data_IF_078413291959
#
_entry.id   IF_078413291959
#
_cell.length_a   1.000
_cell.length_b   1.000
_cell.length_c   1.000
_cell.angle_alpha   90.00
_cell.angle_beta   90.00
_cell.angle_gamma   90.00
#
_symmetry.space_group_name_H-M   'P 1'
#
loop_
_entity.id
_entity.type
_entity.pdbx_description
1 polymer ?
#
# COMPACT_ATOMS: atom_id res chain seq x y z
N UNK A 1 3.58 -2.98 -18.20
CA UNK A 1 2.71 -1.60 -17.50
C UNK A 1 1.16 -1.86 -17.33
N UNK A 2 0.77 -1.55 -18.54
CA UNK A 2 -0.71 -1.62 -18.20
C UNK A 2 -1.47 -2.62 -17.29
N UNK A 3 -0.72 -4.04 -18.01
CA UNK A 3 -0.74 -5.87 -16.91
C UNK A 3 -0.98 -5.33 -15.69
N UNK A 4 0.22 -4.81 -15.26
CA UNK A 4 0.76 -4.42 -13.78
C UNK A 4 -0.57 -3.54 -13.37
N UNK A 5 -0.59 -2.34 -13.87
CA UNK A 5 -1.27 -1.48 -13.69
C UNK A 5 -3.39 -1.76 -13.39
N UNK A 6 -3.37 -2.81 -14.44
CA UNK A 6 -4.39 -3.86 -14.14
C UNK A 6 -4.23 -4.70 -12.71
N UNK A 7 -3.62 -5.13 -12.20
CA UNK A 7 -3.40 -5.82 -10.89
C UNK A 7 -3.73 -4.78 -9.67
N UNK A 8 -2.58 -4.01 -9.92
CA UNK A 8 -2.60 -3.03 -8.85
C UNK A 8 -3.74 -2.64 -8.57
N UNK A 9 -4.81 -1.91 -9.80
CA UNK A 9 -6.20 -1.34 -9.76
C UNK A 9 -7.13 -2.61 -9.32
N UNK A 10 -7.08 -3.99 -9.33
CA UNK A 10 -7.79 -4.64 -8.65
C UNK A 10 -7.53 -4.78 -7.10
N UNK A 11 -6.40 -4.69 -7.00
CA UNK A 11 -5.91 -4.96 -5.57
C UNK A 11 -5.95 -3.57 -4.61
N UNK A 12 -6.40 -2.71 -5.35
CA UNK A 12 -6.62 -1.23 -4.69
C UNK A 12 -8.71 -1.10 -4.56
N UNK A 13 -8.86 -2.17 -5.56
CA UNK A 13 -10.36 -1.80 -5.90
C UNK A 13 -11.13 -2.17 -4.52
N UNK A 14 -10.62 -3.51 -4.26
CA UNK A 14 -11.51 -4.48 -3.21
C UNK A 14 -11.42 -3.65 -1.73
N UNK A 15 -9.87 -3.40 -1.48
CA UNK A 15 -10.41 -2.56 -0.44
C UNK A 15 -11.04 -1.42 0.36
N UNK A 16 -11.01 -0.88 -1.02
CA UNK A 16 -12.02 0.92 -1.24
C UNK A 16 -13.38 0.19 -1.22
N UNK A 17 -14.14 -0.99 -1.53
CA UNK A 17 -15.32 -1.81 -1.77
C UNK A 17 -15.91 -2.21 -0.60
N UNK A 18 -14.83 -2.67 0.51
CA UNK A 18 -15.04 -3.11 1.92
C UNK A 18 -16.15 -2.22 2.70
N UNK A 19 -15.81 -0.88 2.73
CA UNK A 19 -16.33 -0.01 3.31
C UNK A 19 -17.94 0.51 2.45
N UNK A 20 -17.52 0.19 1.67
CA UNK A 20 -18.89 0.37 0.34
C UNK A 20 -20.10 -1.06 1.02
N UNK A 21 -19.45 -2.21 1.12
CA UNK A 21 -20.04 -3.50 0.98
C UNK A 21 -21.19 -3.27 2.82
N UNK A 22 -20.50 -2.67 3.70
CA UNK A 22 -20.58 -2.35 5.09
C UNK A 22 -21.75 -1.35 4.72
N UNK A 23 -21.93 -0.51 4.75
CA UNK A 23 -22.61 0.59 4.54
C UNK A 23 -23.93 0.26 3.66
N UNK A 24 -24.21 -0.49 2.83
CA UNK A 24 -25.06 -1.46 2.13
C UNK A 24 -25.85 -2.52 3.00
N UNK A 25 -25.22 -2.87 4.50
CA UNK A 25 -25.55 -4.54 5.00
C UNK A 25 -24.86 -5.08 4.14
N UNK A 26 -24.33 -5.46 3.19
CA UNK A 26 -23.58 -6.65 2.73
C UNK A 26 -22.38 -7.08 3.34
N UNK A 27 -22.67 -7.33 4.81
CA UNK A 27 -21.69 -7.81 5.58
C UNK A 27 -20.59 -9.04 5.19
N UNK A 28 -21.20 -10.01 4.82
CA UNK A 28 -20.74 -11.52 4.91
C UNK A 28 -19.50 -10.96 3.35
N UNK A 29 -20.22 -10.54 2.68
CA UNK A 29 -19.08 -9.96 1.47
C UNK A 29 -18.17 -9.23 2.16
N UNK A 30 -18.17 -7.88 2.67
CA UNK A 30 -16.91 -7.47 2.73
C UNK A 30 -16.60 -7.83 4.06
N UNK A 31 -16.79 -8.79 4.94
CA UNK A 31 -16.35 -9.44 5.86
C UNK A 31 -15.34 -10.82 5.27
N UNK A 32 -15.47 -11.18 3.80
CA UNK A 32 -14.50 -11.75 3.35
C UNK A 32 -13.49 -11.26 2.90
N UNK A 33 -13.64 -9.71 2.46
CA UNK A 33 -12.34 -8.91 1.90
C UNK A 33 -11.39 -8.08 2.91
N UNK A 34 -12.07 -7.94 4.61
CA UNK A 34 -11.47 -7.91 5.29
C UNK A 34 -10.24 -9.38 5.93
N UNK A 35 -10.54 -10.05 5.79
CA UNK A 35 -10.03 -11.41 6.10
C UNK A 35 -9.18 -12.06 5.17
N UNK A 36 -9.20 -11.29 3.59
CA UNK A 36 -8.24 -11.59 2.70
C UNK A 36 -7.19 -10.44 3.18
N UNK A 37 -7.50 -9.44 3.57
CA UNK A 37 -6.39 -8.06 3.27
C UNK A 37 -5.76 -8.46 4.76
N UNK A 38 -6.18 -8.57 5.79
CA UNK A 38 -5.50 -9.21 6.99
C UNK A 38 -4.00 -9.79 6.57
N UNK A 39 -3.87 -10.47 5.49
CA UNK A 39 -3.02 -11.28 5.45
C UNK A 39 -1.42 -10.32 5.08
N UNK A 40 -2.29 -9.03 4.14
CA UNK A 40 -1.39 -8.12 3.62
C UNK A 40 -1.09 -7.23 5.15
N UNK A 41 -1.81 -6.75 4.97
CA UNK A 41 -1.75 -5.48 6.21
C UNK A 41 -2.49 -5.69 7.55
N UNK A 42 -1.80 -5.38 8.63
CA UNK A 42 -2.38 -5.07 10.14
C UNK A 42 -3.71 -4.79 10.18
N UNK A 43 -4.72 -3.31 9.54
CA UNK A 43 -5.67 -3.26 9.40
C UNK A 43 -5.62 -2.72 10.32
N UNK A 44 -5.44 -2.11 11.57
CA UNK A 44 -5.40 -1.44 12.25
C UNK A 44 -5.97 0.16 12.45
N UNK A 45 -7.29 -0.45 13.24
CA UNK A 45 -8.48 0.89 12.70
C UNK A 45 -7.79 2.31 13.36
N UNK A 46 -6.93 2.47 14.00
CA UNK A 46 -6.12 4.01 14.30
C UNK A 46 -5.15 4.09 12.81
N UNK A 47 -5.07 3.74 12.02
CA UNK A 47 -4.35 3.94 10.84
C UNK A 47 -4.84 3.70 9.55
N UNK A 48 -6.07 3.67 9.50
CA UNK A 48 -6.84 3.12 8.53
C UNK A 48 -7.57 4.07 8.11
N UNK A 49 -8.08 4.86 6.38
CA UNK A 49 -8.94 5.24 6.37
C UNK A 49 -10.03 5.19 6.44
N UNK A 50 -11.17 5.55 6.59
CA UNK A 50 -12.38 5.55 6.63
C UNK A 50 -13.53 6.47 5.63
N UNK A 51 -14.34 5.45 5.55
CA UNK A 51 -15.79 5.94 4.31
C UNK A 51 -17.11 5.68 5.20
N UNK A 52 -17.81 6.74 4.91
CA UNK A 52 -19.02 6.94 5.58
C UNK A 52 -19.54 7.27 7.12
N UNK A 53 -18.78 8.37 8.01
CA UNK A 53 -18.10 8.62 9.04
C UNK A 53 -18.32 9.88 9.00
N UNK A 54 -17.93 10.29 9.90
CA UNK A 54 -17.64 12.16 10.60
C UNK A 54 -16.43 12.41 10.18
N UNK A 55 -15.10 11.40 10.62
CA UNK A 55 -13.77 12.11 9.71
C UNK A 55 -13.34 10.84 8.42
N UNK A 56 -12.54 11.14 8.28
CA UNK A 56 -11.80 10.14 7.25
C UNK A 56 -10.29 9.32 7.82
N UNK A 57 -10.02 9.98 9.12
CA UNK A 57 -9.21 9.15 9.68
C UNK A 57 -9.50 9.32 11.46
N UNK A 58 -9.28 8.58 12.25
CA UNK A 58 -9.21 8.55 13.89
C UNK A 58 -7.61 8.15 14.32
N UNK A 59 -6.93 9.01 14.47
CA UNK A 59 -5.36 8.55 15.04
C UNK A 59 -5.17 8.40 16.16
N UNK A 60 -4.01 8.09 16.68
CA UNK A 60 -4.09 7.99 18.19
C UNK A 60 -4.17 8.96 18.81
N UNK A 61 -4.13 9.14 20.20
CA UNK A 61 -4.05 9.88 21.07
C UNK A 61 -2.18 10.70 20.87
N UNK A 62 -1.88 10.10 21.44
CA UNK A 62 -0.41 9.57 21.25
C UNK A 62 0.34 10.46 19.97
N UNK A 63 -0.62 10.42 19.00
CA UNK A 63 -0.32 11.30 17.17
C UNK A 63 -0.12 12.62 17.54
N UNK A 64 -0.66 13.02 18.55
CA UNK A 64 -0.72 14.82 19.16
C UNK A 64 -1.29 15.75 17.86
N UNK A 65 -2.32 15.29 17.35
CA UNK A 65 -3.30 15.73 16.17
C UNK A 65 -4.26 16.48 16.94
N UNK A 66 -4.33 17.84 16.70
CA UNK A 66 -5.62 18.78 17.35
C UNK A 66 -7.03 18.43 16.64
N UNK A 67 -8.12 18.76 16.69
CA UNK A 67 -8.78 19.24 16.21
C UNK A 67 -10.04 17.81 14.93
N UNK A 68 -9.37 16.43 16.43
CA UNK A 68 -9.93 15.74 15.68
C UNK A 68 -10.15 14.58 16.30
N UNK A 69 -11.40 13.64 16.50
CA UNK A 69 -11.69 12.58 17.08
C UNK A 69 -10.23 11.48 17.02
N UNK A 70 -10.01 11.57 18.53
CA UNK A 70 -9.12 10.22 18.76
C UNK A 70 -9.58 8.96 17.87
N UNK A 71 -8.80 7.61 18.35
CA UNK A 71 -9.10 6.21 18.24
C UNK A 71 -9.62 5.70 19.85
N UNK A 72 -9.29 6.15 20.56
CA UNK A 72 -9.14 6.04 21.70
C UNK A 72 -10.65 6.56 22.38
N UNK A 73 -11.44 7.95 21.83
CA UNK A 73 -12.46 8.53 22.46
C UNK A 73 -13.27 8.26 21.35
N UNK A 74 -13.49 7.65 20.03
CA UNK A 74 -14.03 7.37 19.28
C UNK A 74 -14.68 5.90 19.61
N UNK A 75 -13.58 4.80 20.09
CA UNK A 75 -13.90 3.65 20.47
C UNK A 75 -14.12 3.30 22.17
N UNK A 76 -13.60 4.15 22.93
CA UNK A 76 -13.27 4.10 23.99
C UNK A 76 -12.06 2.37 24.44
N UNK A 77 -11.76 2.04 23.92
CA UNK A 77 -10.79 1.47 23.66
C UNK A 77 -9.40 1.96 23.66
N UNK A 78 -8.03 1.01 24.39
CA UNK A 78 -6.73 1.76 24.41
C UNK A 78 -6.20 0.93 23.31
N UNK A 79 -5.37 1.70 22.69
CA UNK A 79 -4.32 1.44 21.47
C UNK A 79 -3.95 0.27 21.33
N UNK A 80 -2.88 0.00 22.64
CA UNK A 80 -2.73 -1.16 23.09
C UNK A 80 -3.40 -2.26 22.98
N UNK A 81 -4.23 -2.33 22.77
CA UNK A 81 -5.92 -3.64 22.14
C UNK A 81 -5.58 -3.99 21.45
N UNK A 82 -4.46 -4.36 20.57
CA UNK A 82 -3.90 -4.13 18.93
C UNK A 82 -5.36 -5.51 18.56
N UNK A 83 -5.33 -6.52 19.59
CA UNK A 83 -6.63 -7.74 18.81
C UNK A 83 -7.79 -6.55 18.46
N UNK A 84 -8.37 -6.02 19.23
CA UNK A 84 -9.27 -5.10 18.95
C UNK A 84 -9.34 -3.56 17.94
N UNK A 85 -8.28 -2.97 17.90
CA UNK A 85 -8.04 -2.48 16.85
C UNK A 85 -7.72 -3.38 15.30
N UNK A 86 -7.26 -4.54 15.83
CA UNK A 86 -7.15 -4.44 14.06
C UNK A 86 -8.63 -5.49 13.93
N UNK A 87 -9.45 -6.11 14.47
CA UNK A 87 -10.54 -6.47 14.50
C UNK A 87 -11.87 -5.76 14.10
N UNK A 88 -11.60 -4.33 14.47
CA UNK A 88 -12.64 -3.62 14.44
C UNK A 88 -12.75 -2.73 13.16
N UNK A 89 -13.92 -3.09 12.36
CA UNK A 89 -14.47 -2.36 11.13
C UNK A 89 -14.43 -0.98 10.97
N UNK A 90 -15.56 -0.70 12.33
CA UNK A 90 -16.31 0.70 11.78
C UNK A 90 -17.47 0.51 12.59
N UNK A 91 -18.44 1.73 12.78
CA UNK A 91 -19.48 2.10 13.30
C UNK A 91 -20.15 3.14 12.03
N UNK A 92 -21.65 3.37 12.99
CA UNK A 92 -22.26 4.59 12.42
C UNK A 92 -21.74 5.67 12.24
N UNK A 93 -20.79 5.55 13.51
CA UNK A 93 -20.36 7.22 13.82
C UNK A 93 -18.98 7.61 13.11
N UNK A 94 -18.49 6.26 13.13
CA UNK A 94 -16.67 6.48 12.32
C UNK A 94 -16.81 6.26 10.96
N UNK A 95 -17.97 5.19 10.94
CA UNK A 95 -17.88 4.97 9.19
C UNK A 95 -17.52 3.36 9.41
N UNK A 96 -17.21 3.07 7.85
CA UNK A 96 -16.02 1.81 7.91
C UNK A 96 -15.10 1.81 7.42
N UNK A 97 -14.20 1.17 7.95
CA UNK A 97 -12.25 1.38 7.60
C UNK A 97 -12.33 0.46 6.22
N UNK A 98 -11.10 1.53 5.39
CA UNK A 98 -10.92 0.70 4.34
C UNK A 98 -9.77 -0.67 4.45
N UNK A 99 -10.09 -1.58 3.95
CA UNK A 99 -9.01 -3.10 4.35
C UNK A 99 -7.80 -3.13 4.39
N UNK A 100 -6.88 -2.08 4.41
CA UNK A 100 -5.55 -1.62 4.28
C UNK A 100 -4.82 -0.19 4.65
N UNK A 101 -4.24 -0.36 5.60
CA UNK A 101 -3.64 1.27 5.95
C UNK A 101 -3.41 1.82 5.41
N UNK A 102 -3.25 3.19 5.36
CA UNK A 102 -3.14 4.26 5.00
C UNK A 102 -1.61 4.28 4.14
N UNK A 103 -0.73 3.98 4.90
CA UNK A 103 0.77 4.17 4.43
C UNK A 103 -0.03 2.81 2.87
N UNK A 104 -0.33 1.56 3.06
CA UNK A 104 -0.36 0.95 2.12
C UNK A 104 -0.92 1.55 0.80
N UNK A 105 -2.41 2.35 1.07
CA UNK A 105 -3.26 3.00 -0.06
C UNK A 105 -1.98 3.88 -1.09
N UNK A 106 -1.31 4.59 0.22
CA UNK A 106 -0.10 5.87 -0.71
C UNK A 106 0.91 4.87 -1.30
N UNK A 107 1.18 3.67 -0.56
CA UNK A 107 1.92 2.66 -1.71
C UNK A 107 1.85 2.23 -3.14
N UNK A 108 0.49 1.60 -2.77
CA UNK A 108 0.31 1.27 -4.00
C UNK A 108 -0.87 1.80 -4.96
N UNK A 109 -1.08 3.10 -4.26
CA UNK A 109 -2.01 3.89 -5.05
C UNK A 109 -0.85 4.71 -6.06
N UNK A 110 0.66 4.87 -5.27
CA UNK A 110 1.59 5.13 -5.93
C UNK A 110 2.12 4.57 -7.21
N UNK A 111 2.10 3.16 -6.81
CA UNK A 111 2.51 2.25 -8.06
C UNK A 111 1.75 2.51 -9.19
N UNK A 112 0.16 2.38 -8.98
CA UNK A 112 -0.65 2.48 -9.91
C UNK A 112 -0.53 3.91 -10.86
N UNK A 113 -0.34 4.47 -10.28
CA UNK A 113 -0.44 6.22 -11.10
C UNK A 113 1.30 6.47 -11.62
N UNK A 114 2.12 5.91 -10.92
CA UNK A 114 3.53 5.57 -11.68
C UNK A 114 3.30 4.47 -12.99
N UNK A 115 2.98 3.51 -12.62
CA UNK A 115 2.87 2.80 -13.93
C UNK A 115 1.90 3.17 -15.35
N UNK A 116 0.88 4.21 -14.92
CA UNK A 116 -0.06 4.72 -15.70
C UNK A 116 1.20 5.55 -16.44
N UNK A 117 1.53 6.62 -14.96
CA UNK A 117 2.42 7.77 -15.89
C UNK A 117 3.32 6.92 -17.02
N UNK A 118 4.29 6.34 -16.56
CA UNK A 118 5.00 5.41 -17.15
C UNK A 118 4.48 5.01 -18.69
N UNK A 119 3.79 4.41 -18.70
CA UNK A 119 2.99 4.33 -19.93
C UNK A 119 2.37 5.11 -20.58
N UNK A 120 1.75 6.29 -20.01
CA UNK A 120 1.95 7.46 -20.77
C UNK A 120 2.87 8.20 -21.53
N UNK A 121 4.48 8.44 -21.24
CA UNK A 121 5.71 8.78 -21.08
C UNK A 121 6.21 7.80 -22.33
N UNK A 122 5.43 6.55 -23.25
CA UNK A 122 6.13 5.51 -23.54
C UNK A 122 7.17 5.07 -23.37
N UNK A 123 7.27 4.81 -22.23
CA UNK A 123 8.27 4.18 -20.97
C UNK A 123 9.74 4.44 -21.44
N UNK A 124 9.81 5.73 -21.54
CA UNK A 124 11.43 6.50 -22.27
C UNK A 124 11.77 6.83 -21.01
N UNK A 125 11.60 6.85 -19.41
CA UNK A 125 12.12 7.29 -17.98
C UNK A 125 13.36 6.34 -17.55
N UNK A 126 14.46 6.67 -17.96
CA UNK A 126 15.79 6.00 -17.30
C UNK A 126 15.53 5.65 -15.86
N UNK A 127 16.15 4.67 -15.70
CA UNK A 127 15.58 4.03 -14.40
C UNK A 127 16.82 4.99 -13.23
N UNK A 128 16.35 5.08 -12.07
CA UNK A 128 17.05 5.80 -11.29
C UNK A 128 17.87 5.01 -10.33
N UNK A 129 19.38 5.75 -10.06
CA UNK A 129 20.40 4.92 -9.85
C UNK A 129 19.86 4.24 -7.97
N UNK A 130 20.14 3.65 -8.29
CA UNK A 130 19.79 2.46 -6.51
C UNK A 130 20.14 3.15 -4.94
N UNK A 131 21.16 4.44 -4.92
CA UNK A 131 21.47 5.16 -4.03
C UNK A 131 20.08 6.14 -3.78
N UNK A 132 20.13 6.67 -5.05
CA UNK A 132 18.67 8.06 -4.79
C UNK A 132 17.50 7.18 -4.47
N UNK A 133 17.44 5.98 -4.91
CA UNK A 133 16.01 5.15 -4.98
C UNK A 133 16.06 4.46 -2.92
N UNK A 134 17.16 4.25 -2.64
CA UNK A 134 17.79 4.12 -0.91
C UNK A 134 17.21 5.37 -0.11
N UNK A 135 17.49 6.68 -0.58
CA UNK A 135 17.81 7.82 -0.08
C UNK A 135 16.16 8.69 0.22
N UNK A 136 15.69 7.97 -1.13
CA UNK A 136 14.05 8.78 -1.42
C UNK A 136 12.90 8.11 -1.24
N UNK A 137 12.99 6.96 -1.15
CA UNK A 137 12.07 5.76 -0.93
C UNK A 137 12.22 5.04 -0.03
N UNK A 138 13.56 4.47 0.80
CA UNK A 138 13.73 3.53 1.41
C UNK A 138 13.45 4.47 2.95
N UNK A 139 14.45 5.21 2.65
CA UNK A 139 15.21 5.87 4.09
C UNK A 139 13.98 6.83 4.95
N UNK A 140 13.29 7.42 4.23
CA UNK A 140 12.03 8.41 4.59
C UNK A 140 10.89 7.07 5.60
N UNK A 141 10.45 6.23 4.79
CA UNK A 141 9.39 4.80 5.24
C UNK A 141 10.33 4.13 6.33
N UNK A 142 11.43 3.86 6.29
CA UNK A 142 12.23 3.11 7.27
C UNK A 142 12.39 3.95 8.20
N UNK A 143 12.44 5.47 8.83
CA UNK A 143 12.83 6.21 9.54
C UNK A 143 11.30 6.40 10.38
N UNK A 144 10.32 6.79 9.49
CA UNK A 144 8.85 6.43 10.18
C UNK A 144 8.29 5.43 10.24
N UNK A 145 8.75 4.05 9.96
CA UNK A 145 8.35 2.61 10.15
C UNK A 145 9.37 2.02 11.50
N UNK A 146 10.31 2.58 11.77
CA UNK A 146 10.98 1.83 12.84
C UNK A 146 10.93 3.07 13.97
N UNK A 147 10.85 4.15 13.76
CA UNK A 147 10.53 5.16 15.26
C UNK A 147 8.83 5.27 15.70
N UNK A 148 8.00 4.19 15.35
CA UNK A 148 6.54 3.38 15.54
C UNK A 148 6.77 2.38 16.39
N UNK A 149 7.65 1.28 15.99
CA UNK A 149 7.72 0.20 16.84
C UNK A 149 8.05 0.35 18.31
N UNK A 150 8.41 1.28 19.04
CA UNK A 150 8.07 1.49 20.29
C UNK A 150 6.85 1.12 20.63
N UNK A 151 5.70 1.94 19.90
CA UNK A 151 4.21 2.18 20.32
C UNK A 151 3.55 1.19 20.24
N UNK A 152 4.10 -0.01 20.02
CA UNK A 152 3.50 -1.30 19.53
C UNK A 152 3.74 -2.25 20.62
N UNK A 153 4.95 -2.12 21.44
CA UNK A 153 5.23 -2.73 22.31
C UNK A 153 5.00 -3.05 23.78
N UNK A 154 4.56 -3.96 24.44
CA UNK A 154 4.05 -3.71 26.05
C UNK A 154 5.16 -4.18 26.60
N UNK A 155 6.26 -2.98 27.16
CA UNK A 155 7.24 -3.54 27.76
C UNK A 155 8.50 -2.58 27.47
N UNK A 156 8.37 -1.16 26.27
CA UNK A 156 9.36 -0.43 25.90
C UNK A 156 9.78 0.43 26.96
N UNK A 157 10.77 1.05 27.46
CA UNK A 157 11.69 1.32 28.82
C UNK A 157 10.85 2.70 28.52
N UNK A 158 10.48 3.51 30.22
CA UNK A 158 10.02 4.43 30.05
C UNK A 158 10.63 6.03 29.76
N UNK A 159 12.23 5.86 29.89
CA UNK A 159 12.77 6.46 29.41
C UNK A 159 13.25 6.81 28.00
N UNK A 160 13.11 5.91 27.06
CA UNK A 160 12.96 6.22 25.70
C UNK A 160 11.77 6.81 24.97
N UNK A 161 11.48 7.89 24.05
CA UNK A 161 10.38 8.46 23.41
C UNK A 161 9.76 7.41 23.08
N UNK A 162 8.16 7.48 23.24
CA UNK A 162 7.58 6.80 22.12
C UNK A 162 6.50 7.67 21.20
N UNK A 163 6.57 7.54 20.14
CA UNK A 163 5.79 8.04 19.01
C UNK A 163 5.41 7.02 18.05
N UNK A 164 4.14 7.69 17.83
CA UNK A 164 2.63 7.72 17.00
C UNK A 164 3.22 8.28 15.73
N UNK A 165 2.70 7.41 14.24
CA UNK A 165 2.99 8.29 13.04
C UNK A 165 1.37 9.07 12.58
N UNK A 166 1.82 10.15 12.07
CA UNK A 166 0.45 11.24 11.74
C UNK A 166 -0.20 10.34 10.53
N UNK A 167 -1.11 10.12 10.29
CA UNK A 167 -1.80 9.51 8.77
C UNK A 167 -1.26 10.33 7.85
N UNK A 168 -1.12 11.91 8.18
CA UNK A 168 -0.05 12.45 6.77
C UNK A 168 1.04 12.02 6.39
N UNK A 169 1.87 11.93 7.12
CA UNK A 169 3.02 11.58 7.35
C UNK A 169 3.00 9.55 6.52
N UNK A 170 1.95 9.09 7.29
CA UNK A 170 1.90 8.13 6.64
C UNK A 170 1.99 7.94 5.29
N UNK A 171 0.94 8.75 4.83
CA UNK A 171 0.72 9.28 3.12
C UNK A 171 2.31 9.50 2.44
N UNK A 172 2.94 10.76 3.28
CA UNK A 172 4.50 10.98 2.34
C UNK A 172 4.84 9.88 2.21
N UNK A 173 5.27 9.11 3.56
CA UNK A 173 6.43 8.21 3.27
C UNK A 173 6.16 7.09 2.58
N UNK A 174 5.02 6.63 2.48
CA UNK A 174 4.10 5.27 1.24
C UNK A 174 4.42 5.71 0.06
N UNK A 175 3.74 7.07 -0.07
CA UNK A 175 3.76 7.97 -1.49
C UNK A 175 5.45 7.96 -2.11
N UNK A 176 6.01 8.21 -1.36
CA UNK A 176 7.80 8.24 -1.69
C UNK A 176 7.98 7.18 -2.04
N UNK A 177 7.89 6.06 -1.28
CA UNK A 177 8.71 4.62 -1.42
C UNK A 177 7.79 4.45 -2.34
N UNK A 178 6.68 4.32 -2.50
CA UNK A 178 6.13 3.76 -4.18
C UNK A 178 6.34 4.58 -5.45
N UNK A 179 6.50 5.71 -5.06
CA UNK A 179 6.76 6.70 -6.89
C UNK A 179 8.18 6.42 -6.99
N UNK A 180 9.43 6.24 -5.84
CA UNK A 180 10.60 6.07 -5.98
C UNK A 180 11.15 4.28 -6.60
N UNK A 181 10.33 3.36 -5.70
CA UNK A 181 10.60 2.25 -6.30
C UNK A 181 9.81 1.61 -7.74
N UNK A 182 8.99 2.33 -8.00
CA UNK A 182 8.06 2.23 -8.96
C UNK A 182 9.01 3.21 -10.28
N UNK A 183 9.83 4.20 -10.25
CA UNK A 183 10.95 4.91 -10.58
C UNK A 183 12.42 4.15 -11.14
N UNK A 184 12.40 3.32 -9.62
CA UNK A 184 13.75 2.82 -10.24
C UNK A 184 13.45 1.01 -10.54
N UNK A 185 12.24 0.65 -10.12
CA UNK A 185 11.58 -0.91 -11.06
C UNK A 185 11.55 -1.14 -12.40
N UNK A 186 10.53 0.05 -13.01
CA UNK A 186 9.61 0.16 -13.56
C UNK A 186 10.58 0.18 -15.55
N UNK A 187 11.25 0.81 -15.61
CA UNK A 187 12.77 1.09 -16.78
C UNK A 187 13.29 -0.16 -17.08
N UNK A 188 13.72 -0.71 -15.41
CA UNK A 188 14.49 -2.16 -15.38
C UNK A 188 13.69 -3.18 -16.23
N UNK A 189 12.74 -2.97 -15.43
CA UNK A 189 11.66 -4.32 -16.11
C UNK A 189 11.28 -4.50 -17.60
N UNK A 190 11.76 -3.09 -18.06
CA UNK A 190 10.78 -2.87 -19.71
C UNK A 190 12.20 -3.31 -20.27
N UNK A 191 13.23 -2.85 -20.03
CA UNK A 191 14.44 -3.16 -20.64
C UNK A 191 14.28 -4.71 -20.60
N UNK A 192 14.73 -5.50 -19.81
CA UNK A 192 14.52 -7.15 -19.00
C UNK A 192 13.39 -7.77 -20.28
N UNK A 193 12.08 -7.08 -19.77
CA UNK A 193 11.26 -7.39 -20.81
C UNK A 193 11.57 -7.93 -22.56
N UNK A 194 12.07 -6.46 -23.15
CA UNK A 194 12.51 -6.01 -24.34
C UNK A 194 13.39 -7.08 -24.61
N UNK A 195 14.27 -7.47 -23.60
CA UNK A 195 15.40 -8.22 -24.45
C UNK A 195 15.01 -9.69 -24.01
N UNK A 196 13.90 -10.21 -23.28
CA UNK A 196 13.54 -11.24 -23.19
C UNK A 196 12.77 -11.94 -24.55
N UNK A 197 12.21 -10.38 -25.31
CA UNK A 197 11.00 -10.60 -26.06
C UNK A 197 11.96 -10.65 -27.31
N UNK A 198 13.40 -10.42 -27.72
CA UNK A 198 14.08 -10.25 -28.39
C UNK A 198 14.53 -11.99 -28.64
N UNK A 199 14.86 -11.92 -27.38
CA UNK A 199 16.03 -13.28 -27.53
C UNK A 199 14.58 -14.29 -27.89
N UNK A 200 13.78 -14.61 -27.29
CA UNK A 200 12.55 -15.38 -27.71
C UNK A 200 11.90 -15.41 -29.20
N UNK A 201 11.82 -14.39 -29.84
CA UNK A 201 11.77 -13.76 -31.16
C UNK A 201 13.00 -14.14 -32.01
N UNK A 202 14.35 -14.41 -31.77
CA UNK A 202 15.27 -15.25 -32.45
C UNK A 202 15.09 -16.89 -32.58
N UNK A 203 14.78 -16.95 -31.43
CA UNK A 203 14.71 -18.35 -30.75
C UNK A 203 13.59 -19.20 -31.97
N UNK A 204 12.39 -18.16 -32.08
CA UNK A 204 11.49 -18.89 -32.79
C UNK A 204 11.24 -18.79 -34.58
N UNK A 205 12.06 -17.73 -34.76
CA UNK A 205 12.76 -17.43 -36.25
C UNK A 205 13.64 -18.63 -36.54
N UNK A 206 14.29 -18.95 -35.73
CA UNK A 206 15.61 -20.24 -35.86
C UNK A 206 14.58 -21.27 -35.99
N UNK A 207 13.81 -21.57 -35.06
CA UNK A 207 12.91 -23.04 -34.57
C UNK A 207 12.16 -23.29 -36.61
N UNK A 208 11.70 -22.03 -36.85
CA UNK A 208 10.78 -21.74 -38.30
C UNK A 208 11.59 -22.49 -39.14
N UNK A 209 12.87 -21.30 -39.11
CA UNK A 209 14.44 -21.96 -40.29
C UNK A 209 14.20 -23.49 -40.63
N UNK A 210 14.68 -24.18 -39.24
CA UNK A 210 14.54 -25.49 -39.04
C UNK A 210 13.42 -26.31 -39.61
N UNK A 211 12.39 -26.33 -38.87
CA UNK A 211 11.40 -26.80 -39.52
C UNK A 211 11.38 -26.81 -40.93
N UNK A 212 10.94 -25.67 -41.54
CA UNK A 212 11.64 -25.68 -43.08
C UNK A 212 12.36 -26.05 -43.81
N UNK A 213 13.79 -26.36 -43.24
CA UNK A 213 14.96 -27.37 -43.27
C UNK A 213 14.52 -28.69 -43.91
N UNK A 214 13.59 -29.41 -42.95
CA UNK A 214 13.53 -30.51 -42.75
C UNK A 214 14.39 -31.04 -41.67
N UNK A 215 15.06 -30.37 -40.90
CA UNK A 215 16.19 -30.76 -39.68
C UNK A 215 15.59 -31.14 -37.96
N UNK A 216 14.54 -31.19 -37.85
CA UNK A 216 13.34 -30.81 -37.24
C UNK A 216 11.83 -31.58 -36.97
#
# INVERSE_FOLDING_TARGET
MLFIAGILALFLFFPLMAPVLMKNGQTTAASVIYKVYKVFCHELAYRSFYLYGEQYYYPRELAGISNVITYEQATGMSAQEIDFARNFVGNELMGYKIAICERDVAIYGSFLLAALFFQLIGKKLKGLPWYLWVLIALVPMGLDGVSQIPSLSSGWPTWLPIRESTPMLRVITGALFGLGTSWFIYPLMEESMVETRSAMAQKMAIKKKLIKQGRM
#
